data_IF_599016630534
#
_entry.id   IF_599016630534
#
_cell.length_a   1.000
_cell.length_b   1.000
_cell.length_c   1.000
_cell.angle_alpha   90.00
_cell.angle_beta   90.00
_cell.angle_gamma   90.00
#
_symmetry.space_group_name_H-M   'P 1'
#
loop_
_entity.id
_entity.type
_entity.pdbx_description
1 polymer ?
#
# COMPACT_ATOMS: atom_id res chain seq x y z
N UNK A 1 -11.64 14.24 -13.37
CA UNK A 1 -11.29 15.70 -13.72
C UNK A 1 -10.10 15.31 -14.95
N UNK A 2 -10.01 16.49 -15.92
CA UNK A 2 -8.93 16.01 -17.31
C UNK A 2 -7.47 16.49 -15.85
N UNK A 3 -6.62 15.73 -15.65
CA UNK A 3 -5.40 15.38 -15.53
C UNK A 3 -4.24 16.46 -15.86
N UNK A 4 -4.40 16.99 -17.03
CA UNK A 4 -3.89 17.28 -17.52
C UNK A 4 -4.12 19.30 -17.18
N UNK A 5 -5.56 19.41 -16.56
CA UNK A 5 -5.79 20.96 -15.80
C UNK A 5 -5.24 21.02 -14.34
N UNK A 6 -4.91 20.11 -14.22
CA UNK A 6 -4.40 20.27 -11.96
C UNK A 6 -3.17 21.29 -12.18
N UNK A 7 -3.45 22.22 -11.18
CA UNK A 7 -2.69 23.65 -10.76
C UNK A 7 -1.35 23.18 -10.88
N UNK A 8 -0.95 22.01 -10.15
CA UNK A 8 0.64 21.75 -9.53
C UNK A 8 1.16 20.92 -10.52
N UNK A 9 0.50 20.36 -11.69
CA UNK A 9 1.53 19.68 -12.81
C UNK A 9 2.33 21.18 -13.49
N UNK A 10 3.53 20.84 -13.23
CA UNK A 10 4.56 21.11 -14.42
C UNK A 10 4.50 20.31 -15.95
N UNK A 11 4.46 21.08 -16.83
CA UNK A 11 4.24 20.21 -18.45
C UNK A 11 5.40 20.08 -19.19
N UNK A 12 6.93 20.04 -18.39
CA UNK A 12 8.22 19.71 -18.78
C UNK A 12 8.69 18.36 -17.80
N UNK A 13 10.05 17.82 -18.79
CA UNK A 13 10.65 16.62 -18.65
C UNK A 13 11.87 16.20 -17.91
N UNK A 14 12.54 17.31 -17.92
CA UNK A 14 13.59 17.36 -17.17
C UNK A 14 14.18 17.33 -15.88
N UNK A 15 15.23 16.24 -15.45
CA UNK A 15 15.27 16.69 -14.21
C UNK A 15 14.76 17.06 -12.91
N UNK A 16 13.91 15.79 -11.76
CA UNK A 16 12.60 15.72 -11.18
C UNK A 16 13.16 15.66 -10.05
N UNK A 17 14.16 15.35 -9.10
CA UNK A 17 14.29 14.77 -7.88
C UNK A 17 14.23 16.16 -7.22
N UNK A 18 15.75 17.32 -7.51
CA UNK A 18 15.49 18.32 -6.92
C UNK A 18 14.08 19.30 -7.72
N UNK A 19 13.68 19.36 -8.28
CA UNK A 19 11.71 19.69 -8.92
C UNK A 19 11.25 19.78 -8.05
N UNK A 20 11.07 18.35 -7.28
CA UNK A 20 10.11 17.47 -6.75
C UNK A 20 10.00 18.23 -5.46
N UNK A 21 11.08 18.35 -4.62
CA UNK A 21 11.23 19.24 -3.30
C UNK A 21 10.32 20.83 -3.28
N UNK A 22 10.90 21.44 -4.21
CA UNK A 22 10.21 22.79 -4.83
C UNK A 22 9.16 22.83 -4.99
N UNK A 23 8.28 21.86 -6.05
CA UNK A 23 6.97 22.31 -6.09
C UNK A 23 5.65 21.48 -5.05
N UNK A 24 6.97 20.62 -4.46
CA UNK A 24 5.58 20.02 -3.17
C UNK A 24 5.47 21.42 -2.19
N UNK A 25 6.88 22.14 -1.54
CA UNK A 25 6.78 23.37 -1.14
C UNK A 25 6.24 24.33 -1.90
N UNK A 26 6.12 24.54 -2.78
CA UNK A 26 5.02 25.75 -3.79
C UNK A 26 3.86 24.94 -3.63
N UNK A 27 3.30 23.82 -4.24
CA UNK A 27 1.93 23.55 -3.63
C UNK A 27 1.26 23.85 -2.62
N UNK A 28 1.84 23.05 -1.37
CA UNK A 28 1.86 23.61 -0.32
C UNK A 28 1.23 24.78 0.45
N UNK A 29 2.56 25.65 -0.11
CA UNK A 29 2.35 27.04 -0.25
C UNK A 29 1.30 27.71 -0.36
N UNK A 30 0.61 27.52 -1.89
CA UNK A 30 -0.42 27.89 -2.39
C UNK A 30 -1.58 27.41 -1.98
N UNK A 31 -1.58 25.96 -1.68
CA UNK A 31 -3.32 25.62 -1.02
C UNK A 31 -3.20 26.22 0.42
N UNK A 32 -1.92 26.60 1.26
CA UNK A 32 -2.73 27.37 2.19
C UNK A 32 -2.96 28.96 2.17
N UNK A 33 -2.40 29.60 1.25
CA UNK A 33 -2.89 30.61 0.69
C UNK A 33 -4.23 31.02 -0.03
N UNK A 34 -4.78 29.99 -0.69
CA UNK A 34 -5.54 29.95 -1.36
C UNK A 34 -7.19 29.28 -0.67
N UNK A 35 -7.00 28.54 0.71
CA UNK A 35 -7.82 27.85 1.15
C UNK A 35 -7.80 28.12 2.69
N UNK A 36 -8.83 28.76 3.38
CA UNK A 36 -8.53 29.14 4.60
C UNK A 36 -9.00 28.23 5.55
N UNK A 37 -9.36 27.23 5.22
CA UNK A 37 -9.70 26.37 6.04
C UNK A 37 -8.83 25.29 6.34
N UNK A 38 -8.13 25.00 5.05
CA UNK A 38 -6.77 24.33 5.03
C UNK A 38 -5.84 25.17 5.90
N UNK A 39 -5.94 26.15 6.04
CA UNK A 39 -4.54 26.81 6.65
C UNK A 39 -4.60 27.09 7.67
N UNK A 40 -6.20 27.26 8.26
CA UNK A 40 -6.60 27.29 10.02
C UNK A 40 -6.21 25.81 10.69
N UNK A 41 -6.49 25.03 10.09
CA UNK A 41 -6.43 23.69 10.02
C UNK A 41 -5.28 22.78 10.29
N UNK A 42 -4.29 23.66 9.70
CA UNK A 42 -2.67 23.48 9.70
C UNK A 42 -2.48 23.96 10.20
N UNK A 43 -2.28 25.64 11.03
CA UNK A 43 -2.04 26.23 11.62
C UNK A 43 -2.30 26.15 13.44
N UNK A 44 -3.61 25.59 13.39
CA UNK A 44 -4.20 24.93 14.84
C UNK A 44 -3.11 24.04 15.45
N UNK A 45 -2.85 22.78 13.98
CA UNK A 45 -2.24 21.38 14.61
C UNK A 45 -0.65 21.88 14.94
N UNK A 46 -0.23 22.93 14.61
CA UNK A 46 1.18 23.27 14.79
C UNK A 46 1.10 24.19 16.05
N UNK A 47 0.30 24.85 15.90
CA UNK A 47 0.54 26.26 16.96
C UNK A 47 -0.20 25.26 18.30
N UNK A 48 -1.30 24.61 18.50
CA UNK A 48 -1.42 23.52 19.82
C UNK A 48 -0.30 22.69 20.33
N UNK A 49 0.87 22.55 19.81
CA UNK A 49 2.15 21.92 20.49
C UNK A 49 3.13 22.79 21.47
N UNK A 50 2.64 24.22 21.38
CA UNK A 50 3.26 25.28 22.48
C UNK A 50 1.69 25.71 23.15
N UNK A 51 1.75 25.49 24.49
CA UNK A 51 0.20 25.44 25.35
C UNK A 51 0.12 26.84 25.26
N UNK A 52 -1.35 27.06 24.70
CA UNK A 52 -2.60 28.53 25.17
C UNK A 52 -1.33 29.29 23.74
N UNK A 53 -0.92 28.87 22.96
CA UNK A 53 -0.33 29.29 21.64
C UNK A 53 -1.50 29.80 20.38
N UNK A 54 -2.22 28.65 20.44
CA UNK A 54 -3.01 28.82 19.19
C UNK A 54 -4.12 30.07 20.13
N UNK A 55 -5.05 29.80 21.28
CA UNK A 55 -5.63 30.55 21.79
C UNK A 55 -5.61 32.02 21.72
N UNK A 56 -4.01 32.04 22.19
CA UNK A 56 -3.84 33.44 22.39
C UNK A 56 -3.01 34.25 20.90
N UNK A 57 -3.32 33.75 19.74
CA UNK A 57 -3.25 34.24 18.44
C UNK A 57 -4.59 34.64 17.79
N UNK A 58 -5.75 33.82 18.53
CA UNK A 58 -7.13 33.99 17.67
C UNK A 58 -8.27 34.22 18.67
N UNK A 59 -7.60 34.34 19.66
CA UNK A 59 -9.63 34.75 20.85
C UNK A 59 -9.38 36.13 20.52
N UNK A 60 -8.52 37.02 20.41
CA UNK A 60 -9.03 37.99 20.04
C UNK A 60 -9.15 38.92 19.06
N UNK A 61 -10.05 39.38 18.79
CA UNK A 61 -10.91 39.97 17.11
C UNK A 61 -9.89 40.85 17.15
N UNK A 62 -8.93 42.17 17.72
CA UNK A 62 -8.52 43.35 17.69
C UNK A 62 -6.98 43.40 17.05
N UNK A 63 -6.38 44.50 16.63
CA UNK A 63 -4.84 44.98 16.02
C UNK A 63 -4.46 43.40 15.47
N UNK A 64 -4.97 42.83 14.57
CA UNK A 64 -4.20 41.57 13.95
C UNK A 64 -3.47 42.41 12.88
N UNK A 65 -2.51 41.53 13.05
CA UNK A 65 -1.66 41.56 11.20
C UNK A 65 -1.92 40.57 10.47
N UNK A 66 -2.02 40.60 9.02
CA UNK A 66 -2.73 40.07 7.97
C UNK A 66 -0.73 38.67 8.44
N UNK A 67 -1.56 37.14 8.08
CA UNK A 67 -0.81 36.53 8.20
C UNK A 67 -0.19 35.92 6.25
N UNK A 68 1.16 36.30 6.94
CA UNK A 68 2.27 36.18 5.42
C UNK A 68 2.57 34.50 5.42
N UNK A 69 2.85 33.96 4.20
CA UNK A 69 3.50 33.11 3.62
C UNK A 69 4.60 33.10 2.52
N UNK A 70 5.81 32.84 2.78
CA UNK A 70 7.20 32.90 1.55
C UNK A 70 7.66 31.94 1.45
N UNK A 71 8.06 31.54 0.52
CA UNK A 71 8.93 30.19 0.39
C UNK A 71 10.53 30.94 -0.08
N UNK A 72 11.32 30.23 0.47
CA UNK A 72 12.57 30.31 -0.13
C UNK A 72 13.58 31.42 0.83
N UNK A 73 13.07 31.39 2.11
CA UNK A 73 13.33 32.87 2.36
C UNK A 73 14.67 32.59 3.63
N UNK A 74 15.85 33.30 3.29
CA UNK A 74 16.68 33.29 4.20
C UNK A 74 16.06 33.43 5.65
N UNK A 75 16.83 33.33 6.72
CA UNK A 75 16.49 33.47 7.87
C UNK A 75 17.07 34.67 8.87
N UNK A 76 17.78 35.60 8.30
CA UNK A 76 18.18 36.68 8.17
C UNK A 76 17.35 37.45 7.98
N UNK A 77 16.54 37.27 6.78
CA UNK A 77 15.38 38.53 6.58
C UNK A 77 14.28 38.14 7.11
N UNK A 78 13.84 36.95 8.19
CA UNK A 78 12.54 36.59 8.90
C UNK A 78 12.64 38.07 9.85
N UNK A 79 11.27 38.63 10.20
CA UNK A 79 10.87 39.63 11.10
C UNK A 79 10.90 39.52 12.35
N UNK A 80 10.95 40.53 12.98
CA UNK A 80 11.03 40.12 14.50
C UNK A 80 9.95 39.02 14.91
N UNK A 81 10.11 38.19 15.92
CA UNK A 81 9.46 37.39 16.39
C UNK A 81 9.60 37.07 17.91
N UNK A 82 9.04 36.51 18.79
CA UNK A 82 9.32 36.38 20.33
C UNK A 82 9.26 34.43 19.90
N UNK A 83 8.43 34.10 19.43
CA UNK A 83 8.51 32.60 19.27
C UNK A 83 8.96 32.06 17.81
N UNK A 84 9.45 30.74 17.19
CA UNK A 84 9.88 30.19 16.30
C UNK A 84 8.90 28.44 16.76
N UNK A 85 8.38 28.15 15.73
CA UNK A 85 8.02 27.02 15.72
C UNK A 85 8.62 26.23 14.29
N UNK A 86 9.08 25.18 14.52
CA UNK A 86 10.29 24.68 13.39
C UNK A 86 10.04 23.25 13.16
N UNK A 87 8.97 23.12 11.97
CA UNK A 87 8.48 21.98 11.74
C UNK A 87 9.38 21.18 10.38
N UNK A 88 8.96 20.23 10.88
CA UNK A 88 9.62 18.78 9.77
C UNK A 88 8.14 18.34 8.76
N UNK A 89 8.29 18.64 7.80
CA UNK A 89 8.00 17.83 6.62
C UNK A 89 8.51 17.35 5.82
N UNK A 90 8.63 15.67 6.19
CA UNK A 90 9.06 14.57 5.41
C UNK A 90 8.60 13.24 5.93
N UNK A 91 9.15 12.40 5.00
CA UNK A 91 8.10 11.21 5.43
C UNK A 91 9.52 10.71 6.68
N UNK A 92 10.02 11.20 7.32
CA UNK A 92 11.01 10.48 8.26
C UNK A 92 10.27 11.04 9.87
N UNK A 93 9.60 10.67 10.97
CA UNK A 93 9.18 11.39 11.78
C UNK A 93 10.53 12.32 12.48
N UNK A 94 10.40 12.68 13.19
CA UNK A 94 11.50 13.81 14.08
C UNK A 94 11.21 13.51 15.08
N UNK A 95 11.98 12.82 15.89
CA UNK A 95 12.19 13.10 17.22
C UNK A 95 11.70 14.53 18.12
N UNK A 96 11.18 14.48 18.89
CA UNK A 96 11.54 16.02 19.16
C UNK A 96 12.29 16.15 20.69
N UNK A 97 12.29 15.08 21.01
CA UNK A 97 13.23 15.16 22.42
C UNK A 97 14.53 15.23 22.18
N UNK A 98 14.76 14.39 20.80
CA UNK A 98 16.26 15.18 20.54
C UNK A 98 16.49 16.44 19.52
N UNK A 99 15.61 16.83 19.63
CA UNK A 99 15.65 18.43 18.52
C UNK A 99 16.96 19.42 19.43
N UNK A 100 16.90 19.43 20.61
CA UNK A 100 17.63 20.77 21.14
C UNK A 100 19.14 19.45 21.80
N UNK A 101 19.32 18.45 21.77
CA UNK A 101 20.53 17.54 21.65
C UNK A 101 21.03 17.65 20.49
N UNK A 102 21.62 18.28 19.79
CA UNK A 102 22.29 18.33 18.38
C UNK A 102 23.31 19.71 18.90
N UNK A 103 24.53 18.91 18.56
CA UNK A 103 25.72 19.98 18.05
C UNK A 103 25.87 20.55 16.73
N UNK A 104 24.76 20.86 15.92
CA UNK A 104 25.00 20.94 14.14
C UNK A 104 24.81 22.46 14.86
N UNK A 105 25.81 23.55 15.46
CA UNK A 105 26.08 24.82 15.27
C UNK A 105 27.12 25.65 14.14
N UNK A 106 26.25 25.47 13.01
CA UNK A 106 27.29 26.08 11.92
C UNK A 106 26.37 27.60 11.96
N UNK A 107 27.24 28.57 12.32
CA UNK A 107 27.36 30.06 11.96
C UNK A 107 27.25 29.84 9.90
N UNK A 108 25.79 30.64 9.89
CA UNK A 108 25.54 30.96 8.25
C UNK A 108 23.87 31.20 8.40
N UNK A 109 23.46 32.12 6.94
CA UNK A 109 22.43 32.30 6.34
C UNK A 109 21.50 31.39 5.46
N UNK A 110 21.16 30.30 6.16
CA UNK A 110 20.09 29.38 5.62
C UNK A 110 19.46 29.70 4.98
N UNK A 111 18.70 29.28 3.98
CA UNK A 111 17.50 29.45 3.63
C UNK A 111 16.28 28.37 3.85
N UNK A 112 15.16 29.08 3.90
CA UNK A 112 14.21 27.88 4.68
C UNK A 112 13.06 28.00 3.52
N UNK A 113 12.87 26.53 3.35
CA UNK A 113 11.74 26.16 2.40
C UNK A 113 10.52 27.35 2.44
N UNK A 114 9.80 27.28 3.46
CA UNK A 114 8.36 27.97 3.72
C UNK A 114 8.51 28.67 4.93
N UNK A 115 7.97 29.64 4.81
CA UNK A 115 7.85 30.63 6.26
C UNK A 115 6.62 30.59 6.20
N UNK A 116 5.98 30.78 7.23
CA UNK A 116 5.00 31.64 8.15
C UNK A 116 4.87 32.50 9.23
N UNK A 117 4.47 34.13 8.68
CA UNK A 117 4.80 34.79 10.29
C UNK A 117 3.29 35.04 10.51
N UNK A 118 3.01 35.39 11.46
CA UNK A 118 1.46 35.60 12.48
C UNK A 118 1.89 36.29 13.80
N UNK A 119 1.79 37.60 13.95
CA UNK A 119 1.74 38.79 14.73
C UNK A 119 3.54 38.86 15.36
N UNK A 120 3.59 38.47 16.39
CA UNK A 120 5.12 37.90 17.09
C UNK A 120 5.49 36.09 17.40
N UNK A 121 4.91 35.63 16.31
CA UNK A 121 5.07 34.22 15.79
C UNK A 121 5.47 34.29 14.61
N UNK A 122 6.93 33.26 14.19
CA UNK A 122 6.87 32.80 12.91
C UNK A 122 7.07 31.33 13.47
N UNK A 123 6.99 30.64 11.68
CA UNK A 123 6.63 29.01 11.59
C UNK A 123 7.76 29.04 10.51
N UNK A 124 8.94 28.32 10.62
CA UNK A 124 9.73 27.60 9.81
C UNK A 124 9.74 26.12 9.06
N UNK A 125 9.37 25.71 8.04
CA UNK A 125 9.07 24.41 7.56
C UNK A 125 10.14 24.11 6.59
N UNK A 126 10.25 23.26 6.72
CA UNK A 126 11.47 22.50 6.03
C UNK A 126 10.92 20.98 5.33
N UNK A 127 10.89 21.22 4.07
CA UNK A 127 10.70 20.40 3.26
C UNK A 127 11.07 19.33 2.63
N UNK A 128 10.85 17.80 2.85
CA UNK A 128 11.97 16.70 2.30
C UNK A 128 11.03 15.95 1.24
N UNK A 129 10.96 15.29 -0.17
CA UNK A 129 10.15 14.58 -0.57
C UNK A 129 10.47 13.16 -0.89
N UNK A 130 10.85 12.80 0.68
CA UNK A 130 11.39 11.09 0.46
C UNK A 130 11.81 11.17 2.55
N UNK A 131 12.03 10.03 2.70
CA UNK A 131 12.55 9.80 4.43
C UNK A 131 13.81 10.39 4.42
N UNK A 132 14.32 11.33 4.21
CA UNK A 132 15.39 12.34 4.89
C UNK A 132 15.10 12.54 6.26
N UNK A 133 16.42 12.53 6.91
CA UNK A 133 16.15 13.60 8.24
C UNK A 133 16.28 14.70 8.21
N UNK A 134 15.49 15.61 8.01
CA UNK A 134 15.71 16.99 8.15
C UNK A 134 16.27 17.56 9.37
N UNK A 135 15.86 17.12 10.41
CA UNK A 135 16.34 18.22 11.51
C UNK A 135 16.96 18.50 12.36
N UNK A 136 18.48 18.44 11.68
CA UNK A 136 19.82 18.58 11.61
C UNK A 136 19.44 19.96 10.92
N UNK A 137 19.16 20.28 9.86
CA UNK A 137 18.74 20.98 8.81
C UNK A 137 17.78 22.27 9.75
N UNK A 138 16.81 21.97 9.72
CA UNK A 138 15.80 22.18 10.82
C UNK A 138 16.22 23.19 12.27
N UNK A 139 17.03 22.27 12.91
CA UNK A 139 17.92 22.85 13.84
C UNK A 139 18.86 24.04 13.54
N UNK A 140 19.64 24.20 12.28
CA UNK A 140 20.13 25.17 11.99
C UNK A 140 19.56 26.12 11.53
N UNK A 141 19.11 26.42 11.19
CA UNK A 141 17.88 27.18 10.31
C UNK A 141 17.41 27.93 11.69
N UNK A 142 16.44 27.11 13.11
CA UNK A 142 16.21 27.98 14.18
C UNK A 142 17.63 28.84 15.43
N UNK A 143 18.71 27.94 14.81
CA UNK A 143 19.42 28.39 15.43
C UNK A 143 20.31 29.71 14.93
N UNK A 144 20.16 30.07 13.51
CA UNK A 144 20.83 31.36 12.99
C UNK A 144 19.52 32.38 13.03
N UNK A 145 18.00 31.63 12.92
CA UNK A 145 17.11 32.54 13.27
C UNK A 145 17.14 32.92 14.24
N UNK A 146 17.30 32.84 15.40
CA UNK A 146 17.22 33.29 17.02
C UNK A 146 18.62 34.21 17.12
N UNK A 147 19.77 33.95 16.22
CA UNK A 147 21.01 34.34 16.96
C UNK A 147 21.45 33.93 18.27
N UNK A 148 21.15 33.67 18.94
CA UNK A 148 20.94 33.02 20.29
C UNK A 148 21.31 31.08 20.62
N UNK A 149 21.43 30.64 21.60
CA UNK A 149 20.90 29.51 22.04
C UNK A 149 19.68 29.62 21.93
N UNK A 150 19.14 28.00 21.26
CA UNK A 150 17.45 27.99 21.00
C UNK A 150 17.01 26.94 22.22
N UNK A 151 16.10 27.67 22.94
CA UNK A 151 15.44 26.35 23.97
C UNK A 151 14.17 26.29 23.73
N UNK A 152 13.45 25.23 24.65
CA UNK A 152 11.98 25.30 24.78
C UNK A 152 11.23 26.37 24.75
N UNK A 153 11.63 27.24 25.35
CA UNK A 153 11.18 28.53 26.06
C UNK A 153 10.87 29.68 24.40
N UNK A 154 12.18 29.43 23.41
CA UNK A 154 12.07 30.39 22.23
C UNK A 154 12.02 28.98 20.88
N UNK A 155 11.61 28.64 21.12
CA UNK A 155 12.38 27.22 19.48
C UNK A 155 10.72 26.24 20.08
N UNK A 156 9.62 25.87 19.31
CA UNK A 156 8.46 24.50 19.40
C UNK A 156 8.87 23.58 18.40
N UNK A 157 9.32 22.61 18.54
CA UNK A 157 10.10 21.86 17.13
C UNK A 157 8.45 20.83 16.84
N UNK A 158 8.02 20.42 15.50
CA UNK A 158 6.79 20.12 15.20
C UNK A 158 6.83 19.03 13.96
N UNK A 159 6.69 17.74 14.52
CA UNK A 159 6.66 16.88 13.29
C UNK A 159 5.37 16.81 12.81
N UNK A 160 4.86 17.78 11.93
CA UNK A 160 4.01 17.60 10.88
C UNK A 160 4.04 16.16 9.90
N UNK A 161 4.93 16.36 9.22
CA UNK A 161 5.17 14.97 8.63
C UNK A 161 4.01 14.62 7.06
N UNK A 162 4.64 14.19 6.37
CA UNK A 162 3.54 14.26 5.40
C UNK A 162 2.38 13.49 5.40
N UNK A 163 2.36 12.17 5.99
CA UNK A 163 1.24 11.45 6.50
C UNK A 163 0.41 12.29 7.44
N UNK A 164 0.37 13.25 8.31
CA UNK A 164 -0.31 14.10 9.57
C UNK A 164 -0.58 15.05 8.79
N UNK A 165 0.10 15.89 7.63
CA UNK A 165 -0.44 17.16 6.52
C UNK A 165 -1.96 16.36 5.79
N UNK A 166 -1.06 15.26 5.46
CA UNK A 166 -2.67 14.38 4.27
C UNK A 166 -3.12 14.23 4.89
N UNK A 167 -3.51 13.95 6.56
CA UNK A 167 -4.47 13.76 7.23
C UNK A 167 -5.32 14.84 7.22
N UNK A 168 -5.06 15.85 7.44
CA UNK A 168 -5.76 17.04 7.86
C UNK A 168 -6.56 17.96 6.30
N UNK A 169 -5.48 17.32 5.38
CA UNK A 169 -5.99 18.14 3.90
C UNK A 169 -7.01 16.71 3.25
N UNK A 170 -7.28 15.61 3.57
CA UNK A 170 -8.59 14.85 3.22
C UNK A 170 -9.80 15.23 4.18
N UNK A 171 -9.32 14.92 5.56
CA UNK A 171 -10.39 16.03 6.50
C UNK A 171 -10.71 17.25 6.06
N UNK A 172 -10.33 18.17 5.56
CA UNK A 172 -10.27 19.27 5.04
C UNK A 172 -11.69 19.29 3.80
N UNK A 173 -11.09 18.78 2.57
CA UNK A 173 -11.35 18.14 1.63
C UNK A 173 -12.94 17.26 1.72
N UNK A 174 -13.62 16.91 2.27
CA UNK A 174 -14.60 16.03 2.89
C UNK A 174 -15.36 16.59 3.37
N UNK A 175 -14.64 17.82 4.96
CA UNK A 175 -15.69 18.66 4.97
C UNK A 175 -16.32 19.21 3.62
N UNK A 176 -15.06 20.18 3.13
CA UNK A 176 -15.98 21.24 1.69
C UNK A 176 -16.63 20.23 0.65
N UNK A 177 -16.60 19.27 0.74
CA UNK A 177 -17.24 18.46 -0.08
C UNK A 177 -18.71 17.97 0.46
N UNK A 178 -18.62 17.81 1.68
CA UNK A 178 -20.40 17.62 2.57
C UNK A 178 -20.56 18.82 2.74
N UNK A 179 -20.15 19.92 2.94
CA UNK A 179 -20.84 21.40 3.09
C UNK A 179 -21.09 21.80 0.91
N UNK A 180 -20.81 21.09 0.12
CA UNK A 180 -21.17 21.34 -1.36
C UNK A 180 -20.26 22.81 -2.00
N UNK A 181 -18.63 22.85 -0.96
CA UNK A 181 -18.31 24.02 -1.35
C UNK A 181 -16.75 23.29 -1.33
N UNK A 182 -16.21 22.19 -2.41
CA UNK A 182 -15.35 21.31 -2.30
C UNK A 182 -13.87 22.78 -3.19
N UNK A 183 -12.92 22.65 -2.84
CA UNK A 183 -11.89 23.88 -3.36
C UNK A 183 -11.05 22.87 -4.03
N UNK A 184 -10.67 23.51 -4.94
CA UNK A 184 -9.90 23.14 -6.33
C UNK A 184 -8.59 23.11 -5.93
N UNK A 185 -8.19 23.90 -5.06
CA UNK A 185 -6.67 23.92 -4.18
C UNK A 185 -6.28 23.03 -3.88
N UNK A 186 -7.36 22.43 -2.63
CA UNK A 186 -7.40 21.23 -1.73
C UNK A 186 -7.53 19.74 -2.53
N UNK A 187 -8.08 19.95 -3.63
CA UNK A 187 -8.39 18.68 -4.91
C UNK A 187 -7.15 18.56 -5.60
N UNK A 188 -6.65 19.65 -6.11
CA UNK A 188 -5.65 19.67 -6.88
C UNK A 188 -4.44 19.07 -5.98
N UNK A 189 -4.42 19.75 -4.64
CA UNK A 189 -2.60 19.03 -3.94
C UNK A 189 -3.04 18.04 -3.44
N UNK A 190 -4.41 17.36 -3.52
CA UNK A 190 -4.21 15.90 -3.13
C UNK A 190 -3.81 14.66 -4.37
N UNK A 191 -4.76 14.91 -5.44
CA UNK A 191 -4.06 14.91 -7.06
C UNK A 191 -2.59 14.59 -7.17
N UNK A 192 -2.31 15.86 -6.77
CA UNK A 192 -0.27 15.73 -7.45
C UNK A 192 0.14 15.21 -6.17
N UNK A 193 0.07 15.06 -4.82
CA UNK A 193 0.25 14.02 -3.97
C UNK A 193 0.29 12.50 -4.28
N UNK A 194 -0.73 12.00 -4.49
CA UNK A 194 -1.00 10.65 -4.88
C UNK A 194 -0.16 10.49 -6.10
N UNK A 195 -0.04 11.43 -7.27
CA UNK A 195 0.84 10.82 -8.50
C UNK A 195 2.01 10.53 -8.02
N UNK A 196 3.21 11.34 -7.29
CA UNK A 196 3.97 11.51 -6.54
C UNK A 196 4.58 10.79 -5.47
N UNK A 197 3.74 10.46 -4.07
CA UNK A 197 3.50 9.20 -3.58
C UNK A 197 2.14 9.34 -2.77
N UNK A 198 1.56 8.31 -3.11
CA UNK A 198 0.39 7.60 -3.02
C UNK A 198 0.35 7.32 -1.32
N UNK A 199 1.31 6.78 -0.75
CA UNK A 199 1.97 6.39 0.33
C UNK A 199 1.36 7.38 1.42
N UNK A 200 1.86 8.38 1.27
CA UNK A 200 1.44 9.77 2.42
C UNK A 200 -0.32 9.69 2.61
N UNK A 201 -1.17 9.40 1.43
CA UNK A 201 -2.32 9.64 1.77
C UNK A 201 -2.85 8.68 3.34
N UNK A 202 -3.87 9.28 3.97
CA UNK A 202 -3.58 8.35 4.98
C UNK A 202 -4.79 6.82 4.27
N UNK A 203 -4.41 5.96 4.99
CA UNK A 203 -5.30 4.83 4.24
C UNK A 203 -6.30 4.41 5.11
N UNK A 204 -7.48 4.52 4.58
CA UNK A 204 -8.98 4.09 4.91
C UNK A 204 -8.85 2.80 5.46
N UNK A 205 -9.46 2.27 6.33
CA UNK A 205 -9.49 1.21 7.28
C UNK A 205 -10.60 0.63 6.58
N UNK A 206 -10.91 -0.48 6.48
CA UNK A 206 -11.92 -1.12 5.98
C UNK A 206 -13.17 -1.37 6.08
N UNK A 207 -13.71 -0.97 6.97
CA UNK A 207 -14.65 -0.50 7.74
C UNK A 207 -15.69 0.33 6.82
N UNK A 208 -15.00 1.40 6.24
CA UNK A 208 -15.46 2.35 5.33
C UNK A 208 -15.10 2.52 3.86
N UNK A 209 -14.53 0.92 3.74
CA UNK A 209 -14.58 0.86 1.79
C UNK A 209 -15.46 -0.37 1.76
N UNK A 210 -15.86 0.17 0.47
CA UNK A 210 -16.70 -0.71 -0.53
C UNK A 210 -16.12 -1.46 -1.21
N UNK A 211 -16.34 -3.28 -1.18
CA UNK A 211 -15.95 -4.03 -1.78
C UNK A 211 -16.41 -3.82 -3.42
N UNK A 212 -17.40 -3.37 -3.74
CA UNK A 212 -17.85 -2.74 -5.16
C UNK A 212 -17.15 -1.52 -5.83
N UNK A 213 -16.74 -0.23 -4.83
CA UNK A 213 -16.51 0.91 -5.33
C UNK A 213 -14.73 0.85 -5.14
N UNK A 214 -14.28 0.31 -3.85
CA UNK A 214 -12.97 0.97 -3.59
C UNK A 214 -12.01 -0.42 -3.39
N UNK A 215 -12.35 -1.30 -4.74
CA UNK A 215 -11.26 -2.39 -4.91
C UNK A 215 -9.47 -2.05 -4.97
N UNK A 216 -9.28 -1.41 -5.10
CA UNK A 216 -7.83 -0.48 -5.39
C UNK A 216 -7.16 -0.39 -4.30
N UNK A 217 -8.04 0.49 -2.91
CA UNK A 217 -8.06 0.96 -1.49
C UNK A 217 -8.36 0.07 -0.83
N UNK A 218 -9.03 -1.20 -1.27
CA UNK A 218 -8.97 -2.30 -0.55
C UNK A 218 -7.67 -3.20 -0.30
N UNK A 219 -7.40 -3.12 -1.58
CA UNK A 219 -5.84 -3.89 -2.20
C UNK A 219 -4.93 -3.43 -1.52
N UNK A 220 -4.76 -1.96 -1.44
CA UNK A 220 -3.54 -1.24 -0.80
C UNK A 220 -3.54 -1.31 0.61
N UNK A 221 -4.84 -1.15 1.39
CA UNK A 221 -5.07 -1.33 2.63
C UNK A 221 -4.18 -2.47 3.02
N UNK A 222 -4.68 -4.02 2.80
CA UNK A 222 -4.32 -5.06 3.20
C UNK A 222 -2.56 -5.53 2.24
N UNK A 223 -2.35 -4.52 1.14
CA UNK A 223 -0.38 -4.70 1.20
C UNK A 223 0.10 -3.82 2.23
N UNK A 224 -0.67 -2.95 2.89
CA UNK A 224 -0.27 -2.25 3.44
C UNK A 224 0.36 -3.39 5.03
N UNK A 225 -0.68 -4.01 5.44
CA UNK A 225 -1.13 -4.90 6.29
C UNK A 225 0.62 -5.88 6.35
N UNK A 226 0.67 -6.55 4.93
CA UNK A 226 1.24 -7.53 4.32
C UNK A 226 2.89 -6.51 4.89
N UNK A 227 3.19 -5.49 4.06
CA UNK A 227 4.15 -4.72 4.31
C UNK A 227 4.65 -4.77 6.05
N UNK A 228 3.73 -4.18 6.80
CA UNK A 228 3.98 -4.18 7.86
C UNK A 228 4.47 -4.90 9.09
N UNK A 229 3.96 -6.57 8.75
CA UNK A 229 4.14 -7.77 9.52
C UNK A 229 5.40 -8.11 8.72
N UNK A 230 5.48 -9.11 9.59
CA UNK A 230 6.84 -10.02 9.17
C UNK A 230 7.07 -10.94 8.07
N UNK A 231 5.82 -10.55 7.22
CA UNK A 231 5.47 -11.61 6.41
C UNK A 231 6.32 -10.99 4.98
N UNK A 232 7.24 -12.24 4.17
CA UNK A 232 8.04 -12.40 2.80
C UNK A 232 6.95 -11.84 1.84
N UNK A 233 6.55 -10.30 1.40
CA UNK A 233 5.53 -9.80 0.47
C UNK A 233 5.78 -10.44 -1.07
N UNK A 234 5.16 -10.75 -1.96
CA UNK A 234 5.13 -11.40 -3.26
C UNK A 234 5.24 -10.02 -4.43
N UNK A 235 5.89 -9.49 -4.47
CA UNK A 235 5.78 -8.83 -5.69
C UNK A 235 4.93 -9.30 -7.07
N UNK A 236 4.01 -7.56 -7.18
CA UNK A 236 3.41 -7.55 -8.52
C UNK A 236 1.84 -9.10 -8.12
N UNK A 237 1.67 -9.18 -7.02
CA UNK A 237 0.11 -9.70 -6.81
C UNK A 237 0.16 -9.50 -5.16
N UNK A 238 -1.57 -9.46 -4.70
CA UNK A 238 -1.39 -9.40 -3.55
C UNK A 238 -1.43 -10.39 -2.67
N UNK A 239 -0.43 -10.80 -1.85
CA UNK A 239 -0.20 -12.02 -0.96
C UNK A 239 1.42 -11.92 -0.63
N UNK A 240 1.50 -13.24 0.21
CA UNK A 240 2.89 -13.59 0.66
C UNK A 240 3.32 -15.03 0.61
N UNK A 241 4.71 -14.80 0.59
CA UNK A 241 5.24 -16.35 0.95
C UNK A 241 5.06 -17.26 1.73
N UNK A 242 4.40 -18.26 1.86
CA UNK A 242 4.15 -19.05 2.67
C UNK A 242 5.78 -20.52 2.51
N UNK A 243 6.28 -20.73 3.64
CA UNK A 243 7.44 -21.88 3.77
C UNK A 243 6.62 -23.67 4.30
N UNK A 244 6.15 -24.01 2.83
CA UNK A 244 5.99 -24.87 3.13
C UNK A 244 6.60 -25.75 1.88
N UNK A 245 6.56 -27.09 1.66
CA UNK A 245 7.34 -27.85 1.28
C UNK A 245 6.04 -28.27 -0.32
N UNK A 246 5.14 -27.92 0.04
CA UNK A 246 4.02 -28.41 -1.11
C UNK A 246 3.56 -27.08 -1.21
N UNK A 247 3.65 -26.27 -1.01
CA UNK A 247 3.23 -24.32 -1.85
C UNK A 247 4.27 -23.18 -1.32
N UNK A 248 4.05 -22.50 -2.02
CA UNK A 248 5.03 -21.03 -1.90
C UNK A 248 4.41 -19.75 -1.42
N UNK A 249 3.41 -19.95 -1.76
CA UNK A 249 2.33 -18.18 -1.63
C UNK A 249 0.91 -18.47 -0.98
N UNK A 250 1.00 -17.77 -0.77
CA UNK A 250 -0.37 -17.61 -0.02
C UNK A 250 -0.76 -16.12 -0.90
N UNK A 251 -2.42 -16.32 -2.22
CA UNK A 251 -2.95 -14.91 -3.03
C UNK A 251 -4.14 -14.63 -2.23
N UNK A 252 -4.50 -13.21 -2.16
CA UNK A 252 -5.68 -12.86 -1.75
C UNK A 252 -6.28 -11.92 -3.02
N UNK A 253 -7.71 -11.91 -2.77
CA UNK A 253 -8.22 -11.70 -4.00
C UNK A 253 -9.64 -10.90 -3.35
N UNK A 254 -10.82 -10.37 -4.44
CA UNK A 254 -11.82 -10.07 -3.76
C UNK A 254 -13.03 -10.11 -4.64
N UNK A 255 -13.89 -10.85 -4.17
CA UNK A 255 -15.01 -10.91 -5.58
C UNK A 255 -16.50 -10.10 -5.02
N UNK A 256 -16.13 -9.10 -5.82
CA UNK A 256 -17.19 -7.85 -5.51
C UNK A 256 -18.59 -8.24 -6.08
N UNK A 257 -18.85 -9.52 -6.73
CA UNK A 257 -20.49 -10.39 -7.04
C UNK A 257 -21.09 -10.77 -5.85
N UNK A 258 -20.01 -11.53 -4.79
CA UNK A 258 -20.52 -12.31 -3.94
C UNK A 258 -19.97 -11.90 -2.36
N UNK A 259 -19.32 -10.29 -2.50
CA UNK A 259 -19.02 -9.23 -1.60
C UNK A 259 -18.00 -10.52 -0.50
N UNK A 260 -16.96 -11.27 -1.33
CA UNK A 260 -16.08 -11.99 -0.62
C UNK A 260 -15.00 -11.63 -0.51
N UNK A 261 -13.70 -11.62 0.33
CA UNK A 261 -12.04 -11.57 0.43
C UNK A 261 -12.04 -13.03 0.30
N UNK A 262 -11.29 -13.56 -0.82
CA UNK A 262 -10.75 -14.56 -1.30
C UNK A 262 -9.10 -14.95 -0.88
N UNK A 263 -8.74 -16.12 -0.10
CA UNK A 263 -7.86 -16.08 0.12
C UNK A 263 -7.29 -17.52 -0.52
N UNK A 264 -6.07 -17.80 -1.22
CA UNK A 264 -5.53 -19.06 -2.20
C UNK A 264 -4.65 -19.83 -2.14
N UNK A 265 -4.78 -20.53 -1.65
CA UNK A 265 -3.11 -21.67 -1.90
C UNK A 265 -2.85 -22.49 -3.17
N UNK A 266 -2.38 -22.70 -3.62
CA UNK A 266 -1.10 -23.42 -4.90
C UNK A 266 -0.84 -25.05 -4.41
N UNK A 267 -0.97 -25.68 -3.55
CA UNK A 267 -0.22 -27.04 -3.59
C UNK A 267 0.27 -27.60 -5.19
N UNK A 268 1.15 -28.05 -4.73
CA UNK A 268 1.94 -28.99 -6.13
C UNK A 268 2.09 -27.62 -7.53
N UNK A 269 2.12 -26.64 -6.93
CA UNK A 269 2.39 -25.88 -8.18
C UNK A 269 3.47 -25.61 -9.22
N UNK A 270 4.79 -26.70 -8.40
CA UNK A 270 6.04 -26.98 -9.45
C UNK A 270 5.99 -28.60 -8.96
N UNK A 271 6.72 -29.96 -10.40
CA UNK A 271 6.63 -30.80 -9.40
C UNK A 271 7.61 -31.52 -8.30
N UNK A 272 8.33 -30.29 -8.07
CA UNK A 272 8.94 -30.24 -6.88
C UNK A 272 8.41 -30.53 -5.42
N UNK A 273 7.39 -29.66 -5.63
CA UNK A 273 6.12 -29.20 -4.11
C UNK A 273 5.24 -30.74 -4.71
N UNK A 274 5.21 -31.29 -6.04
CA UNK A 274 4.23 -32.46 -6.48
C UNK A 274 4.59 -33.42 -5.62
N UNK A 275 5.59 -33.89 -5.38
CA UNK A 275 6.38 -35.17 -4.27
C UNK A 275 5.78 -34.73 -3.19
N UNK A 276 5.91 -33.81 -2.54
CA UNK A 276 5.32 -33.66 -1.07
C UNK A 276 3.82 -33.82 -1.02
N UNK A 277 2.82 -33.89 -1.92
CA UNK A 277 1.67 -33.95 -2.12
C UNK A 277 1.02 -35.33 -2.04
N UNK A 278 1.29 -36.13 -3.73
CA UNK A 278 0.90 -37.18 -4.20
C UNK A 278 1.05 -38.18 -2.87
N UNK A 279 0.39 -38.84 -2.58
CA UNK A 279 0.67 -40.06 -1.24
C UNK A 279 0.57 -41.36 -2.52
N UNK A 280 1.35 -42.60 -1.63
CA UNK A 280 1.50 -44.23 -2.08
C UNK A 280 0.08 -44.28 -2.90
N UNK A 281 -1.01 -44.13 -2.32
CA UNK A 281 -2.06 -44.19 -2.89
C UNK A 281 -3.54 -43.31 -3.20
N UNK A 282 -4.21 -43.51 -4.31
CA UNK A 282 -4.86 -42.06 -3.86
C UNK A 282 -4.88 -40.53 -4.52
N UNK A 283 -6.00 -40.17 -4.02
CA UNK A 283 -5.46 -38.60 -3.86
C UNK A 283 -5.22 -38.09 -2.86
N UNK A 284 -4.26 -36.54 -2.98
CA UNK A 284 -4.09 -35.82 -2.06
C UNK A 284 -5.49 -35.58 -0.85
N UNK A 285 -5.13 -35.45 -0.06
CA UNK A 285 -6.45 -35.09 1.13
C UNK A 285 -6.09 -33.95 1.87
N UNK A 286 -7.40 -32.84 1.48
CA UNK A 286 -7.02 -31.69 2.61
C UNK A 286 -8.25 -31.41 3.21
N UNK A 287 -8.22 -31.04 4.50
CA UNK A 287 -8.88 -30.37 5.13
C UNK A 287 -10.06 -29.84 4.60
N UNK A 288 -11.68 -30.20 4.98
CA UNK A 288 -12.29 -29.26 4.38
C UNK A 288 -12.70 -28.08 4.77
N UNK A 289 -12.27 -27.58 5.84
CA UNK A 289 -12.52 -26.28 6.60
C UNK A 289 -11.12 -25.74 7.07
N UNK A 290 -11.76 -24.57 7.59
CA UNK A 290 -10.39 -24.14 8.34
C UNK A 290 -11.28 -22.97 8.47
N UNK A 291 -10.31 -23.05 10.30
CA UNK A 291 -11.31 -22.14 11.25
C UNK A 291 -10.20 -20.94 11.71
N UNK A 292 -11.38 -20.05 11.41
CA UNK A 292 -10.57 -18.54 11.95
C UNK A 292 -11.27 -17.94 13.06
N UNK A 293 -11.02 -17.36 13.90
CA UNK A 293 -11.64 -16.92 15.33
C UNK A 293 -12.34 -17.32 15.31
N UNK A 294 -12.66 -18.64 15.37
CA UNK A 294 -13.91 -19.72 15.82
C UNK A 294 -15.15 -20.19 14.65
N UNK A 295 -15.18 -19.16 13.79
CA UNK A 295 -15.73 -19.29 12.62
C UNK A 295 -14.73 -20.39 11.30
N UNK A 296 -15.45 -21.58 11.15
CA UNK A 296 -15.50 -22.46 9.87
C UNK A 296 -15.71 -22.10 8.65
N UNK A 297 -14.79 -21.80 7.56
CA UNK A 297 -14.70 -21.26 6.29
C UNK A 297 -14.58 -22.77 5.61
N UNK A 298 -15.75 -23.05 4.47
CA UNK A 298 -15.36 -23.92 3.62
C UNK A 298 -13.84 -23.89 2.62
N UNK A 299 -13.14 -24.83 2.76
CA UNK A 299 -12.11 -25.54 1.86
C UNK A 299 -12.61 -25.62 0.18
N UNK A 300 -12.99 -24.74 -0.56
CA UNK A 300 -13.25 -24.91 -2.20
C UNK A 300 -11.69 -25.76 -2.60
N UNK A 301 -12.10 -26.77 -2.99
CA UNK A 301 -10.86 -27.45 -4.09
C UNK A 301 -11.29 -27.37 -5.23
N UNK A 302 -10.03 -27.19 -5.97
CA UNK A 302 -10.41 -27.17 -7.36
C UNK A 302 -8.92 -27.96 -8.00
N UNK A 303 -9.11 -28.37 -9.10
CA UNK A 303 -8.07 -29.14 -9.90
C UNK A 303 -7.04 -28.30 -10.23
N UNK A 304 -5.72 -28.25 -10.31
CA UNK A 304 -5.08 -27.42 -11.04
C UNK A 304 -3.93 -27.80 -11.93
N UNK A 305 -3.55 -27.31 -13.20
CA UNK A 305 -2.54 -27.46 -13.97
C UNK A 305 -1.78 -26.78 -14.75
N UNK A 306 -0.43 -26.36 -14.49
CA UNK A 306 0.00 -25.67 -14.08
C UNK A 306 0.85 -25.75 -15.47
N UNK A 307 1.26 -24.72 -16.75
CA UNK A 307 2.26 -24.92 -18.06
C UNK A 307 3.34 -23.35 -17.90
N UNK A 308 4.45 -24.12 -17.40
CA UNK A 308 5.13 -23.19 -17.49
C UNK A 308 6.94 -23.48 -18.96
N UNK A 309 7.24 -22.27 -19.10
CA UNK A 309 8.31 -22.48 -20.04
C UNK A 309 9.86 -21.57 -19.74
N UNK A 310 10.90 -22.39 -19.09
CA UNK A 310 12.03 -21.38 -18.82
C UNK A 310 11.44 -20.51 -17.45
N UNK A 311 10.69 -21.72 -16.50
CA UNK A 311 10.09 -21.22 -15.30
C UNK A 311 8.77 -19.91 -15.16
N UNK A 312 9.00 -19.52 -16.29
CA UNK A 312 7.56 -18.59 -16.58
C UNK A 312 6.22 -19.63 -17.00
N UNK A 313 5.26 -18.49 -16.25
CA UNK A 313 3.65 -19.33 -16.47
C UNK A 313 3.28 -18.69 -17.55
N UNK A 314 2.95 -19.54 -18.29
CA UNK A 314 2.33 -19.24 -19.75
C UNK A 314 0.88 -19.26 -20.01
N UNK A 315 0.35 -20.70 -19.14
CA UNK A 315 -1.52 -21.50 -19.66
C UNK A 315 -1.66 -22.02 -18.09
N UNK A 316 -2.88 -22.32 -18.18
CA UNK A 316 -3.14 -23.36 -17.43
C UNK A 316 -4.65 -23.74 -17.52
N UNK A 317 -4.91 -24.92 -16.33
CA UNK A 317 -6.16 -25.07 -16.31
C UNK A 317 -6.96 -25.68 -15.30
N UNK A 318 -8.11 -24.77 -14.65
CA UNK A 318 -8.48 -24.88 -13.40
C UNK A 318 -9.85 -25.46 -13.69
N UNK A 319 -10.20 -26.90 -13.03
CA UNK A 319 -11.41 -28.24 -13.23
C UNK A 319 -11.97 -28.08 -12.06
N UNK A 320 -12.81 -28.10 -11.10
CA UNK A 320 -13.84 -29.36 -10.72
C UNK A 320 -13.99 -30.35 -11.30
N UNK A 321 -14.31 -31.06 -9.61
CA UNK A 321 -14.48 -32.11 -9.77
C UNK A 321 -15.87 -32.71 -11.34
N UNK A 322 -16.87 -32.04 -11.02
CA UNK A 322 -17.60 -32.28 -12.16
C UNK A 322 -17.17 -32.03 -13.75
N UNK A 323 -16.10 -31.32 -13.94
CA UNK A 323 -15.56 -31.70 -15.02
C UNK A 323 -14.03 -32.93 -15.35
N UNK A 324 -14.06 -33.88 -14.41
CA UNK A 324 -13.49 -34.71 -14.33
C UNK A 324 -13.92 -36.26 -14.68
N UNK A 325 -13.73 -36.48 -16.07
CA UNK A 325 -14.74 -38.15 -16.24
C UNK A 325 -14.14 -39.17 -15.43
N UNK A 326 -12.41 -39.23 -15.30
CA UNK A 326 -12.02 -40.23 -14.90
C UNK A 326 -10.83 -39.60 -13.64
N UNK A 327 -10.79 -39.36 -12.79
CA UNK A 327 -9.19 -39.50 -11.75
C UNK A 327 -8.44 -39.57 -11.78
N UNK A 328 -7.61 -38.66 -12.68
CA UNK A 328 -5.88 -38.32 -12.79
C UNK A 328 -5.09 -38.06 -12.12
N UNK A 329 -5.60 -37.48 -10.76
CA UNK A 329 -4.76 -36.63 -9.72
C UNK A 329 -3.95 -38.41 -8.41
N UNK A 330 -3.17 -38.89 -9.52
CA UNK A 330 -2.47 -40.07 -8.42
C UNK A 330 -1.22 -39.83 -8.48
N UNK A 331 -0.46 -40.60 -7.70
CA UNK A 331 1.03 -40.30 -7.79
C UNK A 331 1.41 -41.22 -8.99
N UNK A 332 0.97 -42.23 -9.41
CA UNK A 332 1.37 -43.05 -10.80
C UNK A 332 1.52 -41.81 -12.11
N UNK A 333 0.01 -41.10 -12.19
CA UNK A 333 -0.13 -40.19 -13.12
C UNK A 333 0.90 -39.07 -13.19
N UNK A 334 0.90 -38.20 -11.54
CA UNK A 334 1.35 -37.49 -11.13
C UNK A 334 3.26 -37.47 -11.75
N UNK A 335 3.28 -39.00 -11.73
CA UNK A 335 5.20 -39.42 -12.00
C UNK A 335 5.19 -39.20 -13.34
N UNK A 336 4.09 -39.40 -14.13
CA UNK A 336 4.06 -40.07 -16.02
C UNK A 336 4.23 -38.46 -16.34
N UNK A 337 3.24 -37.74 -16.42
CA UNK A 337 3.02 -36.60 -17.19
C UNK A 337 3.00 -35.09 -16.68
N UNK A 338 3.65 -35.48 -15.15
CA UNK A 338 4.37 -33.80 -14.59
C UNK A 338 5.73 -33.75 -15.10
N UNK A 339 6.49 -32.70 -15.47
CA UNK A 339 7.59 -32.09 -15.47
C UNK A 339 7.91 -31.97 -17.06
N UNK A 340 8.93 -31.80 -17.37
CA UNK A 340 9.33 -31.39 -18.85
C UNK A 340 9.27 -32.49 -20.19
N UNK A 341 7.76 -31.86 -20.74
CA UNK A 341 7.10 -32.39 -22.30
C UNK A 341 8.07 -31.70 -22.66
N UNK A 342 8.37 -32.81 -24.27
CA UNK A 342 9.22 -32.53 -25.47
C UNK A 342 8.29 -32.45 -26.61
N UNK A 343 8.39 -31.54 -27.33
CA UNK A 343 7.37 -31.34 -28.55
C UNK A 343 6.86 -32.63 -29.14
N UNK A 344 8.08 -33.65 -29.27
CA UNK A 344 7.38 -34.84 -30.04
C UNK A 344 6.26 -35.83 -28.76
N UNK A 345 6.35 -35.52 -27.66
CA UNK A 345 5.52 -35.66 -26.52
C UNK A 345 4.08 -35.05 -26.19
N UNK A 346 3.66 -34.12 -27.02
CA UNK A 346 2.64 -33.55 -26.93
C UNK A 346 1.46 -34.32 -27.37
N UNK A 347 1.48 -34.79 -28.02
CA UNK A 347 0.24 -35.75 -28.70
C UNK A 347 -0.40 -37.01 -27.35
N UNK A 348 0.68 -37.17 -26.45
CA UNK A 348 0.52 -37.94 -25.27
C UNK A 348 0.04 -37.13 -24.58
N UNK A 349 0.32 -35.75 -24.30
CA UNK A 349 -0.52 -35.02 -23.42
C UNK A 349 -1.88 -35.15 -24.01
N UNK A 350 -2.24 -34.60 -25.02
CA UNK A 350 -3.29 -34.02 -25.86
C UNK A 350 -4.67 -35.45 -25.82
N UNK A 351 -4.12 -37.08 -25.80
CA UNK A 351 -4.88 -38.57 -25.78
C UNK A 351 -5.29 -38.17 -24.12
N UNK A 352 -4.22 -38.09 -23.30
CA UNK A 352 -4.32 -38.38 -21.60
C UNK A 352 -5.57 -36.97 -21.80
N UNK A 353 -5.36 -35.72 -21.43
CA UNK A 353 -6.77 -35.10 -21.17
C UNK A 353 -7.65 -35.09 -21.94
N UNK A 354 -7.76 -35.81 -23.11
CA UNK A 354 -8.72 -36.06 -24.01
C UNK A 354 -9.73 -37.44 -23.36
N UNK A 355 -9.13 -38.54 -22.77
CA UNK A 355 -9.83 -39.62 -22.35
C UNK A 355 -9.87 -39.08 -20.52
N UNK A 356 -9.75 -37.60 -20.31
CA UNK A 356 -9.59 -37.53 -18.70
C UNK A 356 -10.44 -36.58 -18.08
N UNK A 357 -10.57 -35.68 -18.68
CA UNK A 357 -11.86 -34.24 -18.48
C UNK A 357 -12.69 -35.00 -19.76
N UNK A 358 -14.36 -34.25 -19.21
CA UNK A 358 -15.30 -33.97 -19.75
C UNK A 358 -15.47 -33.39 -20.84
N UNK A 359 -16.11 -33.55 -21.56
CA UNK A 359 -16.78 -33.72 -23.02
C UNK A 359 -17.36 -32.18 -22.93
N UNK A 360 -17.48 -31.50 -21.66
CA UNK A 360 -17.91 -30.50 -21.69
C UNK A 360 -17.10 -29.24 -21.22
N UNK A 361 -16.19 -30.02 -20.93
CA UNK A 361 -15.01 -29.55 -20.28
C UNK A 361 -13.82 -29.46 -21.84
N UNK A 362 -13.91 -28.31 -22.86
CA UNK A 362 -13.19 -28.06 -23.28
C UNK A 362 -11.47 -27.26 -23.11
N UNK A 363 -10.70 -28.40 -22.52
CA UNK A 363 -9.37 -27.98 -22.01
C UNK A 363 -8.39 -27.31 -23.46
N UNK A 364 -8.37 -28.13 -24.43
CA UNK A 364 -7.37 -27.15 -25.45
C UNK A 364 -8.19 -25.63 -25.63
N UNK A 365 -9.33 -25.28 -25.07
CA UNK A 365 -9.77 -24.36 -25.44
C UNK A 365 -9.56 -23.36 -24.26
N UNK A 366 -10.07 -24.12 -23.17
CA UNK A 366 -9.24 -23.25 -21.56
C UNK A 366 -8.06 -22.45 -21.29
N UNK A 367 -7.29 -23.34 -22.04
CA UNK A 367 -6.04 -23.15 -21.61
C UNK A 367 -5.28 -22.68 -23.20
N UNK A 368 -5.97 -22.21 -24.16
CA UNK A 368 -5.25 -21.65 -25.40
C UNK A 368 -4.54 -22.61 -25.96
N UNK A 369 -5.08 -23.77 -25.82
CA UNK A 369 -3.03 -24.82 -26.72
C UNK A 369 -2.83 -24.91 -27.35
N UNK A 370 -3.78 -24.40 -28.49
CA UNK A 370 -3.08 -24.52 -30.19
C UNK A 370 -2.33 -22.95 -30.16
N UNK A 371 -2.80 -21.75 -29.66
CA UNK A 371 -1.94 -20.34 -29.60
C UNK A 371 -0.41 -20.42 -28.49
N UNK A 372 -1.16 -20.78 -27.36
CA UNK A 372 -0.16 -21.14 -26.27
C UNK A 372 1.15 -22.06 -26.46
N UNK A 373 0.42 -23.90 -27.01
CA UNK A 373 1.56 -24.62 -26.98
C UNK A 373 1.81 -24.22 -28.82
N UNK A 374 0.83 -25.11 -29.46
CA UNK A 374 1.42 -25.56 -30.84
C UNK A 374 1.65 -24.72 -32.01
N UNK A 375 1.24 -23.43 -31.54
CA UNK A 375 1.67 -22.43 -32.47
C UNK A 375 2.63 -21.07 -32.29
N UNK A 376 3.47 -21.66 -30.43
CA UNK A 376 4.02 -21.03 -30.18
C UNK A 376 5.45 -20.85 -29.96
N UNK A 377 6.21 -21.44 -31.30
CA UNK A 377 7.22 -21.55 -31.30
C UNK A 377 8.07 -22.16 -29.79
N UNK A 378 7.48 -22.50 -29.44
CA UNK A 378 8.03 -23.75 -27.96
C UNK A 378 8.37 -24.94 -28.27
N UNK A 379 9.72 -25.50 -27.93
CA UNK A 379 10.47 -26.61 -28.23
C UNK A 379 9.88 -27.57 -27.25
N UNK A 380 9.56 -27.28 -26.01
CA UNK A 380 9.47 -27.66 -24.55
C UNK A 380 8.53 -27.13 -23.72
N UNK A 381 7.98 -27.52 -22.98
CA UNK A 381 7.13 -26.85 -21.55
C UNK A 381 7.50 -28.21 -19.99
N UNK A 382 7.12 -26.74 -18.89
CA UNK A 382 7.05 -27.99 -17.82
C UNK A 382 5.31 -27.61 -17.46
N UNK A 383 5.37 -29.15 -16.80
CA UNK A 383 3.58 -29.19 -16.72
C UNK A 383 4.16 -29.98 -15.15
N UNK A 384 3.17 -29.19 -14.72
CA UNK A 384 2.68 -29.58 -12.79
C UNK A 384 1.15 -29.79 -12.46
N UNK A 385 1.18 -31.11 -11.98
CA UNK A 385 -0.11 -31.44 -11.55
C UNK A 385 -0.36 -30.94 -9.70
N UNK A 386 -1.30 -30.31 -9.59
CA UNK A 386 -1.68 -29.24 -8.30
C UNK A 386 -2.68 -29.01 -8.08
N UNK A 387 -3.27 -28.76 -7.13
CA UNK A 387 -4.82 -28.11 -6.57
C UNK A 387 -4.39 -26.51 -6.77
N UNK A 388 -6.00 -25.56 -6.71
CA UNK A 388 -6.00 -24.43 -5.98
C UNK A 388 -6.92 -24.94 -4.59
N UNK A 389 -6.66 -24.15 -3.82
CA UNK A 389 -7.28 -24.40 -2.80
C UNK A 389 -7.94 -23.04 -2.24
N UNK A 390 -9.73 -22.67 -1.62
CA UNK A 390 -9.70 -21.25 -1.99
C UNK A 390 -10.46 -21.79 -0.25
N UNK A 391 -10.34 -20.19 0.41
CA UNK A 391 -11.74 -19.82 1.16
C UNK A 391 -12.41 -18.82 1.25
N UNK A 392 -13.79 -18.66 0.58
CA UNK A 392 -14.30 -17.37 0.53
C UNK A 392 -14.98 -16.57 1.93
N UNK A 393 -14.30 -15.83 2.29
CA UNK A 393 -15.27 -14.84 3.76
C UNK A 393 -15.49 -13.63 3.46
N UNK A 394 -16.66 -13.74 3.97
CA UNK A 394 -17.44 -12.27 4.04
C UNK A 394 -16.69 -11.12 4.26
N UNK A 395 -17.12 -10.31 3.00
CA UNK A 395 -15.85 -9.12 3.51
C UNK A 395 -16.59 -8.39 4.67
N UNK A 396 -17.70 -8.08 4.87
CA UNK A 396 -18.60 -7.80 6.31
C UNK A 396 -17.68 -8.09 7.56
N UNK A 397 -16.52 -9.19 7.74
CA UNK A 397 -15.95 -9.90 8.75
C UNK A 397 -14.56 -8.76 8.97
N UNK A 398 -14.18 -9.23 7.70
CA UNK A 398 -13.06 -8.06 7.10
C UNK A 398 -13.43 -6.52 7.97
N UNK A 399 -14.21 -6.27 7.14
CA UNK A 399 -15.07 -4.26 7.95
C UNK A 399 -14.88 -4.44 9.05
N UNK A 400 -15.11 -5.53 9.66
CA UNK A 400 -15.56 -5.33 11.73
C UNK A 400 -13.90 -5.70 12.43
N UNK A 401 -12.84 -6.43 11.66
CA UNK A 401 -11.58 -6.50 11.61
C UNK A 401 -10.80 -5.42 11.99
N UNK A 402 -11.07 -4.47 10.89
CA UNK A 402 -10.10 -3.42 10.57
C UNK A 402 -10.87 -2.20 10.55
N UNK A 403 -11.10 -1.71 11.53
CA UNK A 403 -12.29 -0.54 12.36
C UNK A 403 -11.20 1.16 12.29
N UNK A 404 -9.91 0.41 12.70
CA UNK A 404 -8.95 2.21 13.44
C UNK A 404 -8.35 2.07 11.99
N UNK A 405 -8.20 3.24 11.11
CA UNK A 405 -7.31 3.42 10.53
C UNK A 405 -5.84 3.71 10.62
N UNK A 406 -5.41 3.90 11.96
CA UNK A 406 -3.94 3.87 12.84
C UNK A 406 -3.56 2.36 13.55
N UNK A 407 -4.89 1.94 13.33
CA UNK A 407 -4.10 -0.03 13.21
C UNK A 407 -4.29 -0.88 13.26
N UNK A 408 -3.31 -1.29 12.62
CA UNK A 408 -3.20 -2.43 11.68
C UNK A 408 -3.15 -3.71 12.16
N UNK A 409 -2.56 -3.77 13.53
CA UNK A 409 -2.55 -5.01 14.39
C UNK A 409 -3.80 -6.36 14.20
N UNK A 410 -4.81 -5.66 14.23
CA UNK A 410 -6.06 -7.05 14.27
C UNK A 410 -5.83 -7.59 12.97
N UNK A 411 -5.93 -6.82 11.52
CA UNK A 411 -6.06 -6.87 10.36
C UNK A 411 -4.51 -7.82 9.98
N UNK A 412 -3.50 -7.81 10.48
CA UNK A 412 -2.21 -8.63 10.75
C UNK A 412 -2.42 -9.73 10.92
N UNK A 413 -3.10 -9.66 12.23
CA UNK A 413 -3.39 -11.26 13.08
C UNK A 413 -4.24 -12.07 12.59
N UNK A 414 -5.87 -11.42 11.67
CA UNK A 414 -5.92 -12.19 10.47
C UNK A 414 -5.45 -12.68 9.66
N UNK A 415 -4.65 -12.01 9.03
CA UNK A 415 -3.87 -12.73 7.85
C UNK A 415 -2.29 -13.60 8.26
N UNK A 416 -1.98 -13.24 10.33
CA UNK A 416 -0.88 -14.79 10.63
C UNK A 416 -2.52 -15.91 10.73
N UNK A 417 -3.73 -15.63 11.16
CA UNK A 417 -4.40 -17.10 11.37
C UNK A 417 -4.73 -17.81 9.75
N UNK A 418 -4.68 -16.68 8.86
CA UNK A 418 -5.07 -17.61 7.35
C UNK A 418 -3.81 -18.37 6.81
N UNK A 419 -2.29 -17.98 7.58
CA UNK A 419 -1.22 -18.52 6.91
C UNK A 419 -1.29 -19.84 7.67
N UNK A 420 -1.23 -19.56 8.98
CA UNK A 420 -1.57 -20.96 9.55
C UNK A 420 -2.22 -22.07 9.55
N UNK A 421 -3.60 -21.71 9.12
CA UNK A 421 -4.77 -22.74 8.98
C UNK A 421 -4.41 -23.34 7.03
N UNK A 422 -3.71 -22.35 6.11
CA UNK A 422 -3.54 -23.07 4.97
C UNK A 422 -2.07 -23.73 5.60
N UNK A 423 -1.52 -23.58 6.17
CA UNK A 423 -0.12 -24.17 6.43
C UNK A 423 -0.23 -25.81 6.98
N UNK A 424 -1.76 -26.24 8.06
CA UNK A 424 -1.43 -27.55 8.29
C UNK A 424 -2.70 -27.97 7.39
N UNK A 425 -3.59 -27.50 6.08
CA UNK A 425 -4.39 -27.73 5.55
C UNK A 425 -4.64 -29.24 4.76
N UNK A 426 -3.16 -29.71 4.77
CA UNK A 426 -2.79 -30.83 3.64
C UNK A 426 -3.01 -31.48 4.99
N UNK A 427 -3.58 -32.92 4.72
CA UNK A 427 -3.86 -34.31 5.45
C UNK A 427 -3.04 -35.27 5.06
N UNK A 428 -1.94 -35.15 6.35
CA UNK A 428 -0.65 -36.54 5.46
C UNK A 428 -0.95 -37.75 5.98
#
# INVERSE_FOLDING_TARGET
MNRHLNLFKTYTKEDRNYQLENDLTRAFAVTLLEDNLFLHDVLKYILEHKKDCYHSLFDDFSGKQPITIDIQKRVTHLNDFEHLFAVSLSDYPMDLEHFFNRNYDKNYDPITDLVISIDNVTIIIEVKPNNQNCTAQLYNQAFNALNQSISPENVTPVDLNWNKLMEITLRVANFEKAIAKPSRFVTDFIQFIQIHNYRWLPQTALHALSIKGDSNRIKDRIETAITNSEFKKINGRLGFECDVHWADEILFDFDSTNETFEARIYPGNTKGQGYHIFPQTGEPIFKKQLELDGINYEVIKSYHIKFTSWKRYFTGLWAAEKDIKNSFYTRTNFNTISGRIKNKDWNKIEVFFDNHFETHYDWKKYCDWNNKVLKSGKTQFDLSLGYELKISIPYSIIQNIDRDKNDLKPLITFLENIKNEFESVLIK
#
